data_IF_599871084953
#
_entry.id   IF_599871084953
#
_cell.length_a   1.000
_cell.length_b   1.000
_cell.length_c   1.000
_cell.angle_alpha   90.00
_cell.angle_beta   90.00
_cell.angle_gamma   90.00
#
_symmetry.space_group_name_H-M   'P 1'
#
loop_
_entity.id
_entity.type
_entity.pdbx_description
1 polymer ?
#
# COMPACT_ATOMS: atom_id res chain seq x y z
N UNK A 1 3.65 -6.36 -19.28
CA UNK A 1 3.26 -6.24 -17.77
C UNK A 1 3.64 -7.78 -18.18
N UNK A 2 3.27 -8.38 -16.13
CA UNK A 2 3.04 -9.63 -15.92
C UNK A 2 2.21 -9.75 -15.14
N UNK A 3 1.53 -10.79 -15.17
CA UNK A 3 0.28 -11.02 -13.92
C UNK A 3 0.72 -12.04 -12.57
N UNK A 4 0.63 -11.48 -11.45
CA UNK A 4 1.21 -12.47 -10.54
C UNK A 4 0.16 -12.66 -9.61
N UNK A 5 0.87 -13.06 -8.17
CA UNK A 5 0.13 -13.19 -6.89
C UNK A 5 1.29 -12.98 -5.69
N UNK A 6 0.51 -11.70 -4.93
CA UNK A 6 1.01 -11.16 -3.74
C UNK A 6 1.88 -12.27 -3.21
N UNK A 7 1.33 -13.16 -2.71
CA UNK A 7 1.79 -14.74 -1.94
C UNK A 7 2.56 -15.29 -2.68
N UNK A 8 3.07 -15.40 -3.43
CA UNK A 8 4.37 -15.79 -4.64
C UNK A 8 5.26 -14.94 -4.54
N UNK A 9 5.41 -14.03 -4.79
CA UNK A 9 6.84 -12.98 -4.40
C UNK A 9 7.30 -13.02 -3.72
N UNK A 10 7.72 -14.25 -3.00
CA UNK A 10 8.64 -15.08 -2.34
C UNK A 10 9.14 -15.97 -2.91
N UNK A 11 8.77 -16.86 -3.97
CA UNK A 11 8.82 -17.66 -4.84
C UNK A 11 10.00 -17.53 -5.90
N UNK A 12 11.10 -17.91 -6.05
CA UNK A 12 12.26 -17.75 -6.99
C UNK A 12 11.86 -18.24 -8.70
N UNK A 13 10.77 -19.14 -8.88
CA UNK A 13 10.50 -18.93 -10.24
C UNK A 13 9.59 -17.96 -10.58
N UNK A 14 8.61 -17.65 -9.40
CA UNK A 14 7.93 -16.58 -9.78
C UNK A 14 8.56 -15.18 -9.97
N UNK A 15 9.81 -15.07 -9.46
CA UNK A 15 10.60 -14.12 -9.23
C UNK A 15 11.31 -13.81 -10.46
N UNK A 16 11.85 -15.10 -10.94
CA UNK A 16 12.49 -15.25 -12.79
C UNK A 16 11.68 -15.10 -13.76
N UNK A 17 9.96 -14.86 -13.64
CA UNK A 17 9.46 -14.61 -14.55
C UNK A 17 9.19 -13.10 -14.69
N UNK A 18 9.08 -12.47 -13.72
CA UNK A 18 8.86 -10.76 -12.99
C UNK A 18 10.02 -10.05 -13.29
N UNK A 19 11.25 -10.18 -13.29
CA UNK A 19 12.55 -9.85 -13.03
C UNK A 19 12.70 -8.83 -13.71
N UNK A 20 12.38 -9.26 -15.10
CA UNK A 20 12.78 -8.08 -16.32
C UNK A 20 11.57 -7.30 -17.24
N UNK A 21 10.39 -7.65 -15.74
CA UNK A 21 9.12 -6.50 -16.64
C UNK A 21 9.01 -5.20 -15.72
N UNK A 22 8.52 -4.33 -16.63
CA UNK A 22 8.24 -3.17 -16.21
C UNK A 22 6.83 -2.45 -15.10
N UNK A 23 6.15 -3.78 -14.78
CA UNK A 23 4.58 -4.12 -14.53
C UNK A 23 4.57 -4.88 -14.19
N UNK A 24 4.01 -5.14 -12.89
CA UNK A 24 3.81 -6.77 -12.38
C UNK A 24 1.96 -6.11 -11.62
N UNK A 25 1.02 -7.22 -11.97
CA UNK A 25 -0.17 -7.18 -11.41
C UNK A 25 -0.65 -8.03 -11.28
N UNK A 26 -0.91 -7.75 -10.04
CA UNK A 26 -1.77 -8.94 -8.77
C UNK A 26 -3.03 -8.55 -8.80
N UNK A 27 -3.86 -8.85 -9.04
CA UNK A 27 -5.79 -8.77 -9.20
C UNK A 27 -6.17 -9.78 -8.05
N UNK A 28 -7.36 -9.32 -7.91
CA UNK A 28 -8.06 -9.58 -6.59
C UNK A 28 -7.44 -10.66 -5.31
N UNK A 29 -6.42 -9.88 -5.38
CA UNK A 29 -5.76 -9.71 -3.86
C UNK A 29 -6.43 -9.94 -2.53
N UNK A 30 -5.69 -11.04 -1.40
CA UNK A 30 -6.81 -11.09 -0.21
C UNK A 30 -6.13 -10.66 0.87
N UNK A 31 -6.26 -9.71 2.20
CA UNK A 31 -5.92 -9.10 3.21
C UNK A 31 -4.73 -10.57 3.51
N UNK A 32 -3.58 -10.08 3.57
CA UNK A 32 -2.22 -10.79 3.96
C UNK A 32 -1.87 -10.54 5.19
N UNK A 33 -1.16 -11.31 6.00
CA UNK A 33 -0.46 -11.28 7.32
C UNK A 33 0.60 -11.92 7.19
N UNK A 34 1.60 -11.30 7.72
CA UNK A 34 2.97 -11.55 8.03
C UNK A 34 4.17 -11.31 7.14
N UNK A 35 4.57 -12.36 7.01
CA UNK A 35 5.69 -11.81 5.45
C UNK A 35 5.74 -11.28 4.54
N UNK A 36 6.33 -9.92 3.98
CA UNK A 36 6.09 -9.16 3.21
C UNK A 36 7.61 -9.28 2.36
N UNK A 37 8.69 -10.12 2.79
CA UNK A 37 10.08 -10.05 2.42
C UNK A 37 10.25 -10.02 0.71
N UNK A 38 9.55 -10.12 0.36
CA UNK A 38 9.37 -10.94 -1.87
C UNK A 38 8.94 -8.90 -2.03
N UNK A 39 7.90 -8.63 -1.86
CA UNK A 39 7.05 -7.33 -2.17
C UNK A 39 8.51 -6.37 -1.49
N UNK A 40 9.19 -6.15 -0.71
CA UNK A 40 10.03 -4.88 0.24
C UNK A 40 11.22 -5.25 -0.64
N UNK A 41 11.62 -6.03 -0.77
CA UNK A 41 12.80 -6.45 -1.84
C UNK A 41 12.97 -6.16 -3.15
N UNK A 42 11.48 -6.59 -3.88
CA UNK A 42 11.23 -6.22 -5.36
C UNK A 42 11.05 -4.68 -5.36
N UNK A 43 10.14 -3.77 -4.23
CA UNK A 43 9.95 -2.35 -4.29
C UNK A 43 11.11 -1.83 -3.29
N UNK A 44 11.97 -2.03 -2.91
CA UNK A 44 13.02 -1.85 -2.48
C UNK A 44 14.73 -1.50 -2.77
N UNK A 45 14.44 -1.98 -4.26
CA UNK A 45 15.82 -1.76 -5.02
C UNK A 45 17.12 -3.11 -4.90
N UNK A 46 16.54 -3.98 -3.68
CA UNK A 46 17.66 -4.72 -3.36
C UNK A 46 17.91 -5.88 -4.37
N UNK A 47 19.27 -6.67 -4.28
CA UNK A 47 19.47 -7.64 -4.86
C UNK A 47 18.77 -9.13 -5.10
N UNK A 48 17.89 -9.39 -5.88
CA UNK A 48 17.05 -10.48 -5.78
C UNK A 48 17.74 -11.68 -6.05
N UNK A 49 17.98 -12.87 -5.51
CA UNK A 49 18.28 -14.21 -5.64
C UNK A 49 17.06 -14.72 -6.43
N UNK A 50 17.31 -15.59 -8.08
CA UNK A 50 16.37 -16.19 -8.37
C UNK A 50 16.66 -17.59 -9.48
N UNK A 51 15.87 -18.04 -10.13
CA UNK A 51 16.34 -19.42 -10.40
C UNK A 51 15.15 -19.51 -11.54
N UNK A 52 15.94 -19.61 -12.87
CA UNK A 52 14.76 -20.12 -14.17
C UNK A 52 14.70 -22.17 -13.94
N UNK A 53 13.90 -22.59 -14.28
CA UNK A 53 13.61 -23.84 -14.14
C UNK A 53 15.09 -24.52 -15.12
N UNK A 54 15.45 -25.98 -14.24
CA UNK A 54 16.82 -26.12 -15.01
C UNK A 54 18.12 -25.11 -15.45
N UNK A 55 18.09 -24.13 -14.89
CA UNK A 55 19.76 -23.27 -14.81
C UNK A 55 19.98 -23.14 -13.20
N UNK A 56 21.14 -22.25 -12.73
CA UNK A 56 21.49 -21.91 -11.73
C UNK A 56 21.00 -20.86 -11.60
N UNK A 57 21.37 -20.51 -9.86
CA UNK A 57 20.26 -19.69 -9.60
C UNK A 57 21.20 -18.26 -9.74
N UNK A 58 20.88 -17.13 -10.27
CA UNK A 58 21.44 -15.64 -10.27
C UNK A 58 21.08 -14.76 -9.41
N UNK A 59 21.27 -13.61 -9.74
CA UNK A 59 20.44 -12.43 -8.95
C UNK A 59 20.62 -11.07 -10.20
N UNK A 60 19.72 -10.32 -9.37
CA UNK A 60 19.01 -9.36 -10.42
C UNK A 60 18.26 -8.79 -9.56
N UNK A 61 17.65 -7.30 -10.26
CA UNK A 61 17.00 -6.12 -10.03
C UNK A 61 16.27 -5.82 -10.39
N UNK A 62 14.86 -5.67 -9.71
CA UNK A 62 13.61 -5.50 -10.49
C UNK A 62 13.14 -4.01 -10.46
N UNK A 63 13.16 -3.26 -11.70
CA UNK A 63 12.66 -1.64 -12.18
C UNK A 63 11.66 -1.40 -12.21
N UNK A 64 10.59 -1.97 -12.24
CA UNK A 64 9.57 -1.94 -12.34
C UNK A 64 8.75 -1.68 -11.54
N UNK A 65 6.85 -1.36 -11.47
CA UNK A 65 6.72 -1.37 -10.49
C UNK A 65 5.34 -2.35 -10.42
N UNK A 66 4.96 -2.61 -9.04
CA UNK A 66 4.10 -3.79 -8.28
C UNK A 66 2.58 -3.04 -8.19
N UNK A 67 1.47 -3.25 -9.02
CA UNK A 67 0.32 -2.92 -8.79
C UNK A 67 -1.11 -4.22 -8.29
N UNK A 68 -1.09 -3.35 -7.17
CA UNK A 68 -1.60 -4.72 -5.99
C UNK A 68 -3.46 -4.05 -6.46
N UNK A 69 -4.55 -5.46 -6.62
CA UNK A 69 -5.84 -4.88 -6.77
C UNK A 69 -6.25 -5.75 -5.88
N UNK A 70 -7.22 -4.69 -4.74
CA UNK A 70 -7.93 -5.74 -3.66
C UNK A 70 -9.20 -4.95 -3.56
N UNK A 71 -10.17 -5.78 -2.83
CA UNK A 71 -11.59 -5.31 -2.21
C UNK A 71 -11.74 -5.22 -0.92
N UNK A 72 -10.41 -5.50 -0.32
CA UNK A 72 -10.49 -5.28 1.02
C UNK A 72 -8.80 -4.41 1.20
N UNK A 73 -8.69 -4.19 2.60
CA UNK A 73 -7.26 -3.63 3.27
C UNK A 73 -6.40 -5.23 2.84
N UNK A 74 -5.23 -4.96 2.54
CA UNK A 74 -4.15 -5.95 2.13
C UNK A 74 -3.50 -6.19 2.77
N UNK A 75 -3.21 -5.07 4.16
CA UNK A 75 -1.79 -5.67 4.21
C UNK A 75 -2.18 -5.74 6.26
N UNK A 76 -1.68 -6.61 7.07
CA UNK A 76 -2.02 -6.81 8.51
C UNK A 76 -0.87 -6.71 9.50
N UNK A 77 -0.62 -6.18 10.56
CA UNK A 77 0.77 -6.00 11.35
C UNK A 77 1.55 -5.01 11.42
N UNK A 78 2.57 -5.56 10.98
CA UNK A 78 3.46 -4.53 11.08
C UNK A 78 3.67 -4.37 9.76
N UNK A 79 3.15 -3.07 8.86
CA UNK A 79 3.17 -2.37 7.88
C UNK A 79 4.58 -1.45 7.63
N UNK A 80 5.41 -1.02 8.65
CA UNK A 80 6.00 0.19 8.47
C UNK A 80 7.48 0.26 7.49
N UNK A 81 7.30 -1.08 7.07
CA UNK A 81 8.30 -1.11 5.67
C UNK A 81 7.44 -0.79 4.07
N UNK A 82 6.38 -1.14 4.21
CA UNK A 82 5.63 -1.40 2.95
C UNK A 82 4.73 0.11 2.90
N UNK A 83 4.22 0.73 4.07
CA UNK A 83 3.76 2.18 3.86
C UNK A 83 4.72 3.34 3.26
N UNK A 84 5.50 3.10 3.60
CA UNK A 84 6.62 4.05 2.55
C UNK A 84 6.65 4.06 1.44
N UNK A 85 6.04 3.13 0.51
CA UNK A 85 6.43 2.26 -0.48
C UNK A 85 5.30 2.08 -1.35
N UNK A 86 4.16 2.39 -0.54
CA UNK A 86 2.17 2.37 -0.94
C UNK A 86 2.21 3.40 -1.41
N UNK A 87 1.54 3.69 -2.63
CA UNK A 87 0.66 4.61 -3.22
C UNK A 87 -0.90 4.15 -3.28
N UNK A 88 -2.16 4.38 -2.07
CA UNK A 88 -2.99 4.27 -2.16
C UNK A 88 -4.10 5.09 -2.79
N UNK A 89 -5.06 4.10 -3.50
CA UNK A 89 -5.96 4.74 -4.32
C UNK A 89 -7.39 4.33 -4.05
N UNK A 90 -8.00 4.34 -3.30
CA UNK A 90 -9.46 4.27 -3.00
C UNK A 90 -10.50 4.28 -3.87
N UNK A 91 -11.39 3.12 -4.18
CA UNK A 91 -12.66 3.28 -4.90
C UNK A 91 -14.17 3.16 -4.50
N UNK A 92 -14.09 3.93 -3.34
CA UNK A 92 -15.34 3.63 -2.50
C UNK A 92 -16.74 3.87 -2.41
N UNK A 93 -16.52 4.97 -4.07
CA UNK A 93 -18.24 4.90 -4.14
C UNK A 93 -18.86 3.62 -5.06
N UNK A 94 -19.96 2.97 -4.69
CA UNK A 94 -20.28 2.06 -5.59
C UNK A 94 -21.29 2.42 -6.56
N UNK A 95 -21.45 2.26 -7.76
CA UNK A 95 -21.65 2.41 -9.04
C UNK A 95 -22.92 2.04 -8.93
N UNK A 96 -24.30 2.72 -8.65
CA UNK A 96 -25.49 2.41 -8.94
C UNK A 96 -26.05 1.05 -9.82
N UNK A 97 -26.56 0.40 -10.04
CA UNK A 97 -27.13 -0.33 -11.18
C UNK A 97 -27.58 -0.15 -12.16
N UNK A 98 -28.55 0.83 -11.93
CA UNK A 98 -28.77 1.95 -13.10
C UNK A 98 -28.15 2.72 -13.85
N UNK A 99 -26.66 2.67 -13.48
CA UNK A 99 -25.39 3.73 -13.69
C UNK A 99 -24.32 2.88 -14.77
N UNK A 100 -24.39 1.53 -14.70
CA UNK A 100 -23.82 0.73 -14.58
C UNK A 100 -23.61 0.66 -16.68
N UNK A 101 -22.23 1.03 -16.87
CA UNK A 101 -22.71 0.70 -18.14
C UNK A 101 -21.68 0.00 -18.56
N UNK A 102 -22.44 -1.18 -19.79
CA UNK A 102 -22.40 -2.49 -20.03
C UNK A 102 -21.00 -3.08 -21.10
N UNK A 103 -20.63 -1.81 -21.57
CA UNK A 103 -19.85 -1.28 -22.81
C UNK A 103 -18.82 -0.65 -22.33
N UNK A 104 -18.36 -0.56 -20.91
CA UNK A 104 -17.49 0.21 -20.67
C UNK A 104 -15.99 0.29 -21.02
N UNK A 105 -15.45 -1.33 -20.96
CA UNK A 105 -14.79 -1.40 -21.61
C UNK A 105 -14.59 -1.06 -22.71
N UNK A 106 -15.28 -1.41 -23.98
CA UNK A 106 -15.37 -1.43 -25.56
C UNK A 106 -14.81 0.47 -25.13
N UNK A 107 -15.90 1.42 -24.36
CA UNK A 107 -15.69 2.91 -24.53
C UNK A 107 -14.47 3.34 -24.07
N UNK A 108 -13.83 2.87 -22.95
CA UNK A 108 -12.44 3.01 -22.67
C UNK A 108 -11.05 2.66 -23.47
N UNK A 109 -11.64 1.55 -23.73
CA UNK A 109 -10.58 0.75 -25.66
C UNK A 109 -10.36 2.85 -26.67
N UNK A 110 -11.45 2.95 -26.32
CA UNK A 110 -11.89 4.01 -27.67
C UNK A 110 -10.57 5.39 -27.09
N UNK A 111 -10.92 5.61 -25.59
CA UNK A 111 -10.08 6.67 -24.70
C UNK A 111 -8.73 6.18 -24.71
N UNK A 112 -7.84 5.34 -24.37
CA UNK A 112 -6.64 4.64 -23.86
C UNK A 112 -5.83 5.50 -24.96
N UNK A 113 -5.52 6.12 -26.04
CA UNK A 113 -4.58 6.37 -26.61
C UNK A 113 -4.69 8.10 -26.03
N UNK A 114 -5.39 8.63 -25.57
CA UNK A 114 -5.48 10.16 -25.25
C UNK A 114 -5.01 10.13 -23.71
N UNK A 115 -5.55 9.26 -22.93
CA UNK A 115 -5.24 8.73 -21.67
C UNK A 115 -3.68 8.63 -21.65
N UNK A 116 -3.12 7.56 -22.62
CA UNK A 116 -1.92 7.64 -22.59
C UNK A 116 -0.66 8.53 -23.10
N UNK A 117 -1.61 9.40 -23.68
CA UNK A 117 -0.63 10.83 -24.17
C UNK A 117 -0.41 11.67 -23.09
N UNK A 118 -1.57 11.77 -22.56
CA UNK A 118 -1.78 12.64 -21.21
C UNK A 118 -0.69 12.64 -20.00
N UNK A 119 -0.70 11.12 -19.79
CA UNK A 119 0.36 10.04 -19.35
C UNK A 119 1.68 10.38 -19.65
N UNK A 120 2.22 10.10 -20.86
CA UNK A 120 3.53 10.31 -21.45
C UNK A 120 3.94 11.53 -21.10
N UNK A 121 2.90 12.45 -21.39
CA UNK A 121 3.11 14.08 -21.63
C UNK A 121 3.55 15.06 -20.17
N UNK A 122 3.20 13.89 -18.65
CA UNK A 122 3.61 13.96 -17.32
C UNK A 122 5.04 14.63 -17.17
N UNK A 123 5.40 15.73 -16.60
CA UNK A 123 6.80 16.11 -16.67
C UNK A 123 7.13 14.69 -15.11
N UNK A 124 8.63 14.65 -15.08
CA UNK A 124 8.97 14.03 -14.43
C UNK A 124 9.28 14.02 -13.09
N UNK A 125 9.05 15.43 -12.84
CA UNK A 125 9.53 16.25 -11.74
C UNK A 125 8.35 16.04 -11.06
N UNK A 126 7.14 16.13 -11.81
CA UNK A 126 5.49 16.06 -11.05
C UNK A 126 5.65 14.64 -10.87
N UNK A 127 5.56 13.94 -11.47
CA UNK A 127 5.69 12.28 -11.41
C UNK A 127 6.82 11.91 -9.96
N UNK A 128 7.88 12.35 -9.49
CA UNK A 128 8.43 12.12 -8.47
C UNK A 128 7.78 12.66 -7.54
N UNK A 129 7.23 14.05 -7.33
CA UNK A 129 6.79 14.58 -6.42
C UNK A 129 5.69 13.99 -5.82
N UNK A 130 4.69 13.87 -6.63
CA UNK A 130 3.54 12.89 -6.87
C UNK A 130 3.69 11.21 -5.65
N UNK A 131 4.44 10.44 -6.59
CA UNK A 131 5.20 9.59 -6.22
C UNK A 131 5.52 9.22 -4.16
N UNK A 132 6.63 10.38 -4.58
CA UNK A 132 7.40 11.08 -2.71
C UNK A 132 6.33 11.50 -1.95
N UNK A 133 5.14 11.59 -2.42
CA UNK A 133 4.46 12.99 -1.91
C UNK A 133 4.74 14.19 -0.88
N UNK A 134 5.54 14.76 -1.71
CA UNK A 134 6.35 15.79 -1.89
C UNK A 134 6.36 17.28 -2.68
N UNK A 135 6.35 18.16 -2.09
CA UNK A 135 6.42 19.75 -2.95
C UNK A 135 4.59 20.06 -3.33
N UNK A 136 4.59 20.31 -4.47
CA UNK A 136 3.11 20.66 -5.11
C UNK A 136 2.13 19.64 -5.03
N UNK A 137 3.03 18.75 -5.39
CA UNK A 137 2.40 17.23 -5.67
C UNK A 137 1.86 16.25 -4.30
N UNK A 138 1.53 17.43 -2.91
CA UNK A 138 0.93 16.56 -2.52
C UNK A 138 -0.55 16.39 -2.31
N UNK A 139 -0.96 15.06 -2.43
CA UNK A 139 -2.20 14.96 -2.94
C UNK A 139 -2.92 14.38 -1.11
N UNK A 140 -3.68 15.51 -0.80
CA UNK A 140 -4.24 15.40 0.63
C UNK A 140 -5.02 13.75 0.59
N UNK A 141 -5.59 13.60 -0.31
CA UNK A 141 -6.60 12.02 -0.44
C UNK A 141 -5.65 10.91 -0.35
N UNK A 142 -4.39 10.58 -1.17
CA UNK A 142 -3.40 9.87 -0.83
C UNK A 142 -3.03 10.11 0.60
N UNK A 143 -2.51 10.91 1.69
CA UNK A 143 -2.46 10.86 2.69
C UNK A 143 -3.60 10.60 3.84
N UNK A 144 -4.69 10.58 3.06
CA UNK A 144 -6.06 10.52 4.18
C UNK A 144 -6.26 9.06 4.36
N UNK A 145 -5.96 8.63 2.90
CA UNK A 145 -6.20 7.17 2.64
C UNK A 145 -5.07 5.80 3.06
N UNK A 146 -4.13 6.55 3.05
CA UNK A 146 -3.26 6.09 3.51
C UNK A 146 -2.68 5.99 5.13
N UNK A 147 -3.32 7.07 5.81
CA UNK A 147 -3.89 7.07 7.31
C UNK A 147 -5.14 5.61 7.48
N UNK A 148 -6.26 6.16 6.74
CA UNK A 148 -7.28 5.03 6.78
C UNK A 148 -6.78 3.86 6.84
N UNK A 149 -5.94 3.27 5.97
CA UNK A 149 -5.73 2.25 5.50
C UNK A 149 -4.74 1.66 6.70
N UNK A 150 -3.92 2.42 7.42
CA UNK A 150 -3.18 2.46 8.71
C UNK A 150 -4.16 1.68 10.28
N UNK A 151 -4.99 3.17 10.31
CA UNK A 151 -6.10 2.96 11.51
C UNK A 151 -6.48 1.27 11.36
N UNK A 152 -7.19 0.45 10.02
CA UNK A 152 -7.85 -0.39 9.88
C UNK A 152 -7.19 -1.77 10.45
N UNK A 153 -5.99 -1.37 10.45
CA UNK A 153 -4.50 -2.56 10.80
C UNK A 153 -4.35 -2.44 12.15
N UNK A 154 -3.83 -0.78 12.60
CA UNK A 154 -2.96 -0.61 13.69
C UNK A 154 -3.71 -0.20 14.77
N UNK A 155 -4.16 -0.63 15.93
CA UNK A 155 -5.18 -0.49 17.21
C UNK A 155 -4.35 0.69 17.40
N UNK A 156 -3.37 1.22 17.35
CA UNK A 156 -2.56 2.19 17.84
C UNK A 156 -2.40 3.42 17.07
N UNK A 157 -2.77 3.29 16.18
CA UNK A 157 -3.46 4.20 14.85
C UNK A 157 -4.54 4.95 15.24
N UNK A 158 -5.98 3.61 15.75
CA UNK A 158 -6.49 3.73 15.69
C UNK A 158 -7.86 4.38 16.63
N UNK A 159 -6.26 4.13 18.07
CA UNK A 159 -6.83 4.76 19.24
C UNK A 159 -6.46 5.93 19.13
N UNK A 160 -5.06 6.44 18.51
CA UNK A 160 -5.37 7.93 18.25
C UNK A 160 -6.07 8.65 17.40
N UNK A 161 -6.72 8.45 16.11
CA UNK A 161 -7.48 8.74 15.70
C UNK A 161 -9.00 8.90 16.18
N UNK A 162 -9.51 7.59 17.50
CA UNK A 162 -10.61 7.77 17.64
C UNK A 162 -10.24 8.52 19.02
N UNK A 163 -9.61 8.61 19.97
CA UNK A 163 -9.37 8.66 21.27
C UNK A 163 -8.55 10.23 21.96
N UNK A 164 -7.84 10.54 20.57
CA UNK A 164 -6.86 11.49 21.14
C UNK A 164 -7.54 13.05 20.69
N UNK A 165 -7.01 14.40 20.88
CA UNK A 165 -7.05 15.16 20.40
C UNK A 165 -5.75 15.83 20.82
N UNK A 166 -5.42 16.75 19.04
CA UNK A 166 -4.69 17.35 19.04
C UNK A 166 -4.21 18.90 20.19
N UNK A 167 -3.82 18.41 20.93
CA UNK A 167 -3.84 19.97 21.62
C UNK A 167 -2.15 20.19 21.71
N UNK A 168 -1.54 21.73 21.33
CA UNK A 168 -0.57 21.71 21.26
C UNK A 168 -0.06 22.24 22.87
N UNK A 169 -0.68 22.44 23.59
CA UNK A 169 -0.75 22.75 25.37
C UNK A 169 -1.00 21.88 25.98
N UNK A 170 -1.43 20.66 25.43
CA UNK A 170 -1.90 19.73 26.76
C UNK A 170 -0.34 18.89 27.12
N UNK A 171 -0.68 18.49 28.16
CA UNK A 171 0.72 17.72 28.52
C UNK A 171 -0.05 16.42 29.00
N UNK A 172 0.83 15.03 27.96
CA UNK A 172 0.32 13.39 28.71
C UNK A 172 1.24 12.68 29.06
N UNK A 173 1.06 11.96 30.32
CA UNK A 173 2.17 10.82 30.60
C UNK A 173 2.43 9.92 30.13
N UNK A 174 3.13 9.29 29.20
CA UNK A 174 2.90 8.18 28.34
C UNK A 174 2.76 6.89 28.98
N UNK A 175 3.45 6.94 30.46
CA UNK A 175 2.87 5.75 30.92
C UNK A 175 3.92 4.52 30.81
N UNK A 176 3.60 3.61 31.66
CA UNK A 176 4.69 2.03 31.72
C UNK A 176 3.68 1.35 31.97
N UNK A 177 3.86 0.03 31.80
CA UNK A 177 3.46 -1.16 32.64
C UNK A 177 3.05 -1.09 33.90
N UNK A 178 3.82 -0.23 34.96
CA UNK A 178 3.09 0.09 36.22
C UNK A 178 2.87 1.19 36.40
N UNK A 179 2.23 1.97 35.42
CA UNK A 179 1.87 2.96 35.77
C UNK A 179 -0.15 2.99 36.05
N UNK A 180 -0.77 3.91 36.02
CA UNK A 180 -1.74 3.90 36.51
C UNK A 180 -2.80 4.64 35.13
N UNK A 181 -3.47 3.17 34.90
CA UNK A 181 -4.23 3.12 33.90
C UNK A 181 -5.22 4.35 33.46
N UNK A 182 -5.84 4.84 34.63
CA UNK A 182 -6.40 6.19 34.30
C UNK A 182 -5.95 6.91 33.57
N UNK A 183 -4.55 7.82 34.21
CA UNK A 183 -3.68 8.91 34.24
C UNK A 183 -2.94 8.88 32.83
N UNK A 184 -2.44 7.67 32.02
CA UNK A 184 -1.22 7.94 30.80
C UNK A 184 -2.34 7.36 29.73
N UNK A 185 -1.44 7.71 28.73
CA UNK A 185 -1.68 7.80 27.30
C UNK A 185 -1.88 5.95 27.34
N UNK A 186 -0.82 5.41 27.56
CA UNK A 186 -0.72 3.59 27.41
C UNK A 186 -1.84 3.04 28.05
N UNK A 187 -2.45 3.38 29.44
CA UNK A 187 -3.54 3.14 30.26
C UNK A 187 -4.53 3.15 29.07
N UNK A 188 -4.84 4.52 28.90
CA UNK A 188 -5.61 5.00 27.56
C UNK A 188 -5.90 4.16 26.50
N UNK A 189 -4.79 3.54 26.45
CA UNK A 189 -4.69 2.85 24.93
C UNK A 189 -5.35 1.39 25.23
N UNK A 190 -4.79 0.89 26.45
CA UNK A 190 -5.19 -0.84 26.80
C UNK A 190 -6.36 -1.04 27.34
N UNK A 191 -7.24 0.17 27.84
CA UNK A 191 -8.43 -0.03 28.33
C UNK A 191 -9.29 0.39 26.44
N UNK A 192 -8.37 1.16 25.75
CA UNK A 192 -9.42 0.79 24.43
C UNK A 192 -9.15 -0.34 23.62
N UNK A 193 -8.08 -1.00 23.95
CA UNK A 193 -8.07 -2.38 23.29
C UNK A 193 -9.12 -3.68 23.52
N UNK A 194 -9.62 -3.48 24.95
CA UNK A 194 -9.64 -3.96 25.90
C UNK A 194 -11.73 -3.98 25.37
N UNK A 195 -11.90 -2.50 24.94
CA UNK A 195 -13.07 -2.43 24.27
C UNK A 195 -13.66 -2.99 22.84
N UNK A 196 -12.29 -2.98 22.35
CA UNK A 196 -12.75 -3.15 20.56
C UNK A 196 -11.75 -4.52 20.26
#
# INVERSE_FOLDING_TARGET
YQGSRLSKLNDDNEIAKIIDTQLVICPDEKKQVGDFGGLLSLTGGDPISYRKIYQEATTGFFYGTVLLISNVALFAGDTSGIDRRLCLTTFDRPIPTELRDRVIEQRLESELSPLTAIALAMPDRLVTDLIKGTGLAEIPDFKRESWLHKTINDSVALFVEERLVNDPQAEIMLGGKSGDIHSTAYGAYMAFVDEN
#
